data_IF_184268189999
#
_entry.id   IF_184268189999
#
_cell.length_a   1.000
_cell.length_b   1.000
_cell.length_c   1.000
_cell.angle_alpha   90.00
_cell.angle_beta   90.00
_cell.angle_gamma   90.00
#
_symmetry.space_group_name_H-M   'P 1'
#
loop_
_entity.id
_entity.type
_entity.pdbx_description
1 polymer ?
#
# COMPACT_ATOMS: atom_id res chain seq x y z
N UNK A 1 14.70 22.79 -44.03
CA UNK A 1 13.44 22.25 -43.18
C UNK A 1 12.00 23.28 -43.44
N UNK A 2 11.27 22.87 -43.49
CA UNK A 2 10.13 23.50 -43.81
C UNK A 2 9.93 24.68 -42.63
N UNK A 3 9.32 25.72 -42.27
CA UNK A 3 9.13 26.87 -41.32
C UNK A 3 8.21 26.09 -40.51
N UNK A 4 7.31 25.85 -41.06
CA UNK A 4 5.70 24.99 -40.13
C UNK A 4 6.25 23.78 -39.91
N UNK A 5 7.21 23.21 -39.55
CA UNK A 5 7.55 21.89 -39.19
C UNK A 5 8.40 22.15 -37.83
N UNK A 6 8.94 23.71 -37.80
CA UNK A 6 9.60 24.26 -36.57
C UNK A 6 8.99 24.50 -36.08
N UNK A 7 7.46 25.10 -36.46
CA UNK A 7 6.72 25.86 -35.60
C UNK A 7 5.83 24.74 -34.72
N UNK A 8 6.00 23.69 -34.86
CA UNK A 8 5.15 22.53 -34.76
C UNK A 8 5.79 22.02 -33.39
N UNK A 9 7.17 21.93 -34.10
CA UNK A 9 8.00 21.37 -32.86
C UNK A 9 7.95 21.72 -31.74
N UNK A 10 8.06 23.11 -31.85
CA UNK A 10 8.06 24.08 -30.77
C UNK A 10 6.55 24.32 -29.82
N UNK A 11 5.82 24.08 -30.34
CA UNK A 11 4.72 24.12 -30.04
C UNK A 11 3.55 22.93 -29.13
N UNK A 12 4.76 21.63 -29.46
CA UNK A 12 4.77 20.52 -28.97
C UNK A 12 5.61 20.22 -27.29
N UNK A 13 6.47 21.68 -27.69
CA UNK A 13 7.50 21.40 -26.55
C UNK A 13 6.68 22.41 -25.35
N UNK A 14 5.49 23.16 -25.77
CA UNK A 14 5.08 24.24 -24.45
C UNK A 14 3.84 23.60 -23.83
N UNK A 15 3.22 22.31 -24.74
CA UNK A 15 2.33 21.87 -24.17
C UNK A 15 3.18 20.98 -22.49
N UNK A 16 2.76 21.60 -21.50
CA UNK A 16 2.68 20.60 -19.98
C UNK A 16 1.96 19.90 -19.94
N UNK A 17 2.58 18.19 -20.94
CA UNK A 17 1.64 17.29 -20.63
C UNK A 17 1.48 16.95 -19.31
N UNK A 18 0.65 17.40 -18.26
CA UNK A 18 0.57 16.66 -16.87
C UNK A 18 -0.08 14.69 -17.41
N UNK A 19 1.10 13.87 -17.84
CA UNK A 19 0.62 12.59 -17.74
C UNK A 19 0.89 12.49 -16.59
N UNK A 20 -0.91 12.22 -15.96
CA UNK A 20 -1.66 11.66 -14.71
C UNK A 20 -1.98 10.17 -15.16
N UNK A 21 -0.39 9.44 -14.84
CA UNK A 21 -0.75 8.26 -14.56
C UNK A 21 -0.77 8.04 -13.16
N UNK A 22 -1.80 7.70 -12.76
CA UNK A 22 -2.25 7.34 -11.35
C UNK A 22 -0.69 6.25 -10.89
N UNK A 23 -0.12 7.07 -10.31
CA UNK A 23 1.20 6.47 -9.55
C UNK A 23 0.99 5.10 -9.04
N UNK A 24 2.20 4.43 -9.97
CA UNK A 24 2.10 2.99 -10.04
C UNK A 24 2.28 2.27 -8.57
N UNK A 25 2.76 3.20 -7.68
CA UNK A 25 3.25 2.92 -6.03
C UNK A 25 1.95 3.20 -5.20
N UNK A 26 1.29 1.88 -4.40
CA UNK A 26 0.81 2.24 -3.28
C UNK A 26 0.53 3.61 -3.06
N UNK A 27 -0.15 4.26 -2.57
CA UNK A 27 -0.46 5.45 -1.86
C UNK A 27 -0.33 5.71 -0.36
N UNK A 28 0.85 4.55 -0.05
CA UNK A 28 0.98 4.44 1.77
C UNK A 28 0.78 2.69 2.56
N UNK A 29 1.04 2.88 3.51
CA UNK A 29 1.04 1.45 3.89
C UNK A 29 0.14 0.93 4.53
N UNK A 30 -0.82 -0.23 4.62
CA UNK A 30 -1.41 -0.60 6.00
C UNK A 30 -0.73 -0.69 6.85
N UNK A 31 -1.06 -0.05 8.16
CA UNK A 31 -0.44 -0.27 9.46
C UNK A 31 -1.12 -1.38 10.45
N UNK A 32 -0.77 -2.03 10.81
CA UNK A 32 -1.15 -3.43 11.95
C UNK A 32 -0.07 -3.08 13.24
N UNK A 33 -1.15 -2.78 14.23
CA UNK A 33 -0.43 -3.44 15.48
C UNK A 33 -1.64 -4.40 16.30
N UNK A 34 -0.74 -4.94 17.21
CA UNK A 34 -1.76 -5.67 18.18
C UNK A 34 -2.55 -5.08 19.01
N UNK A 35 -3.86 -5.19 18.90
CA UNK A 35 -5.03 -4.89 20.09
C UNK A 35 -5.72 -5.72 20.69
N UNK A 36 -5.61 -6.23 21.96
CA UNK A 36 -6.70 -7.40 22.67
C UNK A 36 -6.25 -8.39 22.14
N UNK A 37 -4.74 -8.62 21.39
CA UNK A 37 -4.60 -10.11 21.20
C UNK A 37 -4.88 -10.76 19.81
N UNK A 38 -5.51 -8.61 19.10
CA UNK A 38 -5.79 -9.57 17.46
C UNK A 38 -5.41 -8.58 16.78
N UNK A 39 -5.36 -8.52 15.14
CA UNK A 39 -4.08 -7.72 14.62
C UNK A 39 -5.32 -5.90 14.48
N UNK A 40 -5.11 -5.01 14.37
CA UNK A 40 -5.75 -4.15 14.73
C UNK A 40 -5.31 -2.89 13.64
N UNK A 41 -5.74 -3.15 12.13
CA UNK A 41 -5.55 -2.31 10.79
C UNK A 41 -5.57 -0.91 11.02
N UNK A 42 -5.06 0.02 10.33
CA UNK A 42 -5.20 1.64 10.37
C UNK A 42 -4.50 2.00 9.02
N UNK A 43 -4.29 2.87 9.13
CA UNK A 43 -3.58 3.84 8.04
C UNK A 43 -3.07 5.54 8.62
N UNK A 44 -2.43 6.02 8.33
CA UNK A 44 -1.74 7.06 8.40
C UNK A 44 -2.01 8.12 7.37
N UNK A 45 -2.28 7.85 6.48
CA UNK A 45 -3.32 8.61 5.41
C UNK A 45 -4.19 9.41 5.67
N UNK A 46 -4.54 10.68 6.16
CA UNK A 46 -5.76 11.12 6.54
C UNK A 46 -6.10 12.03 5.45
N UNK A 47 -7.53 12.42 5.21
CA UNK A 47 -8.61 13.16 4.51
C UNK A 47 -8.97 12.19 3.09
N UNK A 48 -8.64 11.16 2.99
CA UNK A 48 -9.04 10.15 1.67
C UNK A 48 -10.71 10.27 2.06
N UNK A 49 -11.15 10.12 0.89
CA UNK A 49 -12.74 10.11 0.28
C UNK A 49 -13.10 8.61 -0.77
N UNK A 50 -14.20 8.42 -0.24
CA UNK A 50 -15.00 7.48 -0.93
C UNK A 50 -14.75 5.90 -0.09
N UNK A 51 -15.29 5.28 -1.39
CA UNK A 51 -15.61 3.49 -0.60
C UNK A 51 -14.01 3.05 -0.75
N UNK A 52 -13.97 2.25 0.40
CA UNK A 52 -13.15 1.49 0.06
C UNK A 52 -12.87 -0.28 0.55
N UNK A 53 -12.18 -1.06 0.56
CA UNK A 53 -12.23 -2.50 0.34
C UNK A 53 -10.89 -2.72 0.81
N UNK A 54 -10.98 -2.96 2.40
CA UNK A 54 -9.61 -3.99 2.69
C UNK A 54 -10.00 -5.25 3.17
N UNK A 55 -8.58 -6.02 2.61
CA UNK A 55 -8.30 -7.50 2.00
C UNK A 55 -7.01 -7.80 2.82
N UNK A 56 -7.27 -8.94 3.51
CA UNK A 56 -6.66 -9.23 4.37
C UNK A 56 -6.11 -10.86 3.55
N UNK A 57 -4.74 -11.46 3.35
CA UNK A 57 -4.97 -12.60 2.31
C UNK A 57 -3.60 -13.48 2.92
N UNK A 58 -3.29 -14.22 2.78
CA UNK A 58 -2.25 -15.47 3.21
C UNK A 58 -2.03 -16.54 2.13
N UNK A 59 -1.01 -16.71 1.71
CA UNK A 59 -0.40 -18.03 1.12
C UNK A 59 -0.53 -18.87 2.29
N UNK A 60 -1.06 -19.96 2.02
CA UNK A 60 -1.39 -21.39 2.29
C UNK A 60 -0.60 -22.54 1.83
N UNK A 61 -0.36 -21.92 0.96
CA UNK A 61 0.64 -23.21 0.14
C UNK A 61 0.68 -22.82 -1.45
N UNK A 62 1.69 -22.93 -1.99
CA UNK A 62 1.84 -22.57 -3.47
C UNK A 62 1.05 -22.44 -4.27
N UNK A 63 -0.08 -23.04 -3.68
CA UNK A 63 -1.44 -23.25 -5.19
C UNK A 63 -2.83 -22.60 -4.31
N UNK A 64 -2.49 -22.56 -2.66
CA UNK A 64 -3.73 -21.79 -1.92
C UNK A 64 -3.87 -20.88 -1.35
N UNK A 65 -4.08 -19.32 -1.87
CA UNK A 65 -4.27 -18.43 -1.38
C UNK A 65 -5.62 -18.39 -0.44
N UNK A 66 -5.27 -17.79 0.11
CA UNK A 66 -6.84 -17.18 1.47
C UNK A 66 -6.69 -16.09 1.21
N UNK A 67 -7.99 -15.41 1.04
CA UNK A 67 -8.40 -13.80 0.96
C UNK A 67 -9.51 -13.21 1.61
N UNK A 68 -9.91 -12.65 2.69
CA UNK A 68 -10.76 -11.91 3.61
C UNK A 68 -11.05 -10.33 2.77
N UNK A 69 -12.21 -10.29 3.10
CA UNK A 69 -12.57 -8.60 2.44
C UNK A 69 -13.65 -8.46 3.63
N UNK A 70 -13.23 -6.82 3.86
CA UNK A 70 -14.21 -5.96 4.35
C UNK A 70 -14.21 -4.97 3.62
N UNK A 71 -15.40 -4.08 3.77
CA UNK A 71 -16.16 -3.11 2.77
C UNK A 71 -16.44 -1.76 3.60
N UNK A 72 -16.35 -0.64 3.33
CA UNK A 72 -16.90 0.59 4.14
C UNK A 72 -16.25 1.48 2.92
N UNK A 73 -16.55 2.73 3.71
CA UNK A 73 -16.45 4.20 3.08
C UNK A 73 -15.70 4.89 4.37
N UNK A 74 -14.69 5.87 3.47
CA UNK A 74 -13.60 6.90 5.21
C UNK A 74 -14.85 7.66 5.62
N UNK A 75 -16.13 8.08 4.89
CA UNK A 75 -16.67 8.51 5.33
C UNK A 75 -17.99 8.19 6.72
N UNK A 76 -18.21 7.11 6.67
CA UNK A 76 -18.61 6.04 7.48
C UNK A 76 -17.32 5.47 8.51
N UNK A 77 -16.52 4.94 8.53
CA UNK A 77 -15.73 4.23 8.98
C UNK A 77 -14.12 4.60 8.81
N UNK A 78 -13.72 5.81 9.08
CA UNK A 78 -11.95 6.40 8.85
C UNK A 78 -10.81 5.55 9.78
N UNK A 79 -10.14 4.68 9.05
CA UNK A 79 -9.24 3.55 9.54
C UNK A 79 -8.34 4.13 10.60
N UNK A 80 -8.30 4.67 11.29
CA UNK A 80 -7.39 5.77 12.57
C UNK A 80 -6.42 4.69 13.27
N UNK A 81 -5.61 5.42 13.96
CA UNK A 81 -4.94 3.98 15.19
C UNK A 81 -5.63 4.04 15.97
N UNK A 82 -6.76 5.22 16.42
CA UNK A 82 -7.61 4.77 17.81
C UNK A 82 -8.74 4.38 17.42
N UNK A 83 -8.98 4.38 15.92
CA UNK A 83 -10.45 3.71 15.44
C UNK A 83 -10.44 2.81 14.24
N UNK A 84 -9.06 1.77 14.63
CA UNK A 84 -8.88 0.82 13.88
C UNK A 84 -9.77 -0.26 14.06
N UNK A 85 -9.26 -0.86 12.60
CA UNK A 85 -10.54 -2.33 12.17
C UNK A 85 -9.85 -3.42 12.72
N UNK A 86 -11.17 -4.13 13.92
CA UNK A 86 -10.33 -5.35 14.27
C UNK A 86 -10.14 -6.38 13.22
N UNK A 87 -9.24 -7.24 12.93
CA UNK A 87 -9.46 -8.61 12.16
C UNK A 87 -9.49 -9.35 12.77
N UNK A 88 -10.91 -10.26 12.62
CA UNK A 88 -11.52 -11.16 13.32
C UNK A 88 -12.13 -11.55 11.95
N UNK A 89 -13.22 -12.66 12.76
CA UNK A 89 -14.29 -13.14 12.05
C UNK A 89 -15.58 -12.21 11.83
N UNK A 90 -15.40 -11.08 12.48
CA UNK A 90 -16.72 -10.71 13.06
C UNK A 90 -16.62 -9.34 11.44
N UNK A 91 -15.54 -8.60 11.24
CA UNK A 91 -15.11 -7.74 10.05
C UNK A 91 -14.81 -8.62 8.94
N UNK A 92 -14.03 -9.56 9.27
CA UNK A 92 -14.04 -10.83 8.08
C UNK A 92 -14.67 -12.25 8.51
N UNK A 93 -15.39 -12.53 7.61
CA UNK A 93 -16.07 -13.80 7.81
C UNK A 93 -15.15 -14.70 7.06
N UNK A 94 -14.62 -15.42 8.24
CA UNK A 94 -14.13 -16.64 8.64
C UNK A 94 -12.41 -16.31 8.40
N UNK A 95 -11.96 -15.49 9.02
CA UNK A 95 -10.42 -14.99 9.43
C UNK A 95 -10.09 -15.81 10.72
N UNK A 96 -9.16 -16.41 10.58
CA UNK A 96 -8.26 -17.06 11.82
C UNK A 96 -6.60 -16.74 11.08
N UNK A 97 -6.49 -16.54 12.43
CA UNK A 97 -4.63 -16.17 12.03
C UNK A 97 -4.12 -17.41 12.69
N UNK A 98 -3.13 -17.80 11.62
CA UNK A 98 -2.17 -19.27 11.83
C UNK A 98 -1.17 -18.45 12.73
N UNK A 99 -0.32 -19.39 13.13
CA UNK A 99 1.13 -19.36 14.20
C UNK A 99 1.84 -19.22 12.88
N UNK A 100 3.34 -18.23 12.43
CA UNK A 100 3.82 -18.20 12.09
C UNK A 100 3.57 -18.19 10.25
N UNK A 101 2.47 -17.15 10.24
CA UNK A 101 2.09 -17.19 8.94
C UNK A 101 2.51 -15.28 7.89
N UNK A 102 2.57 -15.55 7.30
CA UNK A 102 2.74 -14.27 6.37
C UNK A 102 1.03 -13.86 6.63
N UNK A 103 0.52 -12.48 6.35
CA UNK A 103 -0.32 -11.88 5.74
C UNK A 103 -0.24 -10.83 5.30
N UNK A 104 -0.76 -10.54 4.05
CA UNK A 104 -0.80 -8.93 3.30
C UNK A 104 -2.14 -8.05 3.86
N UNK A 105 -1.82 -7.27 3.77
CA UNK A 105 -2.76 -6.14 4.19
C UNK A 105 -3.26 -5.15 3.48
N UNK A 106 -3.94 -5.37 1.85
CA UNK A 106 -4.32 -3.98 1.19
C UNK A 106 -5.79 -3.64 1.66
N UNK A 107 -5.95 -2.24 0.76
CA UNK A 107 -6.78 -1.13 1.62
C UNK A 107 -7.26 -0.67 -0.21
N UNK A 108 -7.80 -1.14 -0.88
CA UNK A 108 -8.25 -0.96 -2.16
C UNK A 108 -9.50 0.44 -2.33
N UNK A 109 -9.52 0.47 -3.25
CA UNK A 109 -10.67 1.31 -3.63
C UNK A 109 -11.98 0.24 -4.46
N UNK A 110 -12.90 0.54 -3.54
CA UNK A 110 -13.97 -0.03 -4.08
C UNK A 110 -14.87 0.59 -5.24
N UNK A 111 -14.99 -0.73 -5.90
CA UNK A 111 -15.44 -0.26 -7.73
C UNK A 111 -16.43 0.55 -7.87
N UNK A 112 -16.95 0.86 -6.58
CA UNK A 112 -18.42 1.82 -6.81
C UNK A 112 -18.85 2.21 -5.57
N UNK A 113 -19.75 3.63 -5.40
CA UNK A 113 -19.90 4.04 -6.80
C UNK A 113 -19.18 5.51 -6.09
N UNK A 114 -18.42 5.85 -5.14
CA UNK A 114 -17.83 6.56 -4.61
C UNK A 114 -16.48 6.81 -5.45
N UNK A 115 -16.05 7.63 -6.20
CA UNK A 115 -14.47 8.36 -6.66
C UNK A 115 -13.57 8.18 -5.28
N UNK A 116 -12.48 7.29 -5.25
CA UNK A 116 -12.08 7.61 -4.28
C UNK A 116 -11.20 7.86 -5.00
N UNK A 117 -10.44 8.56 -4.09
CA UNK A 117 -9.11 10.10 -3.91
C UNK A 117 -7.80 8.99 -3.92
N UNK A 118 -7.76 7.90 -4.01
CA UNK A 118 -6.19 6.98 -3.67
C UNK A 118 -6.05 6.04 -4.51
N UNK A 119 -5.32 5.11 -4.64
CA UNK A 119 -5.06 3.89 -5.97
C UNK A 119 -4.91 2.73 -5.41
N UNK A 120 -4.58 2.62 -3.78
CA UNK A 120 -4.57 1.62 -2.95
C UNK A 120 -3.51 2.01 -2.41
N UNK A 121 -3.31 1.04 -0.87
CA UNK A 121 -2.24 0.70 0.34
C UNK A 121 -2.06 -0.59 0.33
N UNK A 122 -0.24 -1.23 0.39
CA UNK A 122 -0.38 -2.58 1.24
C UNK A 122 0.44 -2.35 1.87
N UNK A 123 0.86 -3.45 2.68
CA UNK A 123 1.78 -4.06 3.71
C UNK A 123 1.76 -5.48 4.28
N UNK A 124 2.60 -6.12 4.51
CA UNK A 124 2.87 -7.42 4.48
C UNK A 124 3.34 -7.45 6.10
N UNK A 125 3.01 -8.54 6.90
CA UNK A 125 3.60 -8.83 8.07
C UNK A 125 3.68 -10.26 8.66
N UNK A 126 4.43 -10.78 9.39
CA UNK A 126 4.01 -12.07 9.99
C UNK A 126 3.64 -11.78 11.34
N UNK A 127 2.66 -13.37 11.81
CA UNK A 127 1.89 -13.28 12.78
C UNK A 127 2.71 -14.64 13.55
N UNK A 128 2.96 -14.24 14.80
CA UNK A 128 3.46 -15.53 15.50
C UNK A 128 2.68 -15.39 16.44
N UNK A 129 2.19 -16.51 17.37
CA UNK A 129 1.92 -16.69 18.79
C UNK A 129 2.77 -17.42 19.61
N UNK A 130 3.30 -16.18 20.84
CA UNK A 130 4.29 -16.42 21.93
C UNK A 130 3.57 -16.13 22.89
N UNK A 131 3.46 -17.68 23.87
CA UNK A 131 3.23 -17.66 25.19
C UNK A 131 1.51 -17.10 25.36
N UNK A 132 0.07 -18.01 24.60
CA UNK A 132 -0.52 -17.23 24.02
C UNK A 132 -0.64 -16.10 23.71
N UNK A 133 0.03 -15.33 23.20
CA UNK A 133 0.01 -13.59 22.98
C UNK A 133 0.57 -13.43 21.19
N UNK A 134 -0.51 -13.18 20.86
CA UNK A 134 -0.11 -12.69 19.09
C UNK A 134 0.87 -11.65 19.24
N UNK A 135 1.86 -11.90 18.16
CA UNK A 135 3.06 -10.80 17.80
C UNK A 135 3.33 -10.21 16.77
N UNK A 136 3.88 -9.21 16.13
CA UNK A 136 3.83 -8.76 14.77
C UNK A 136 5.34 -8.92 14.40
N UNK A 137 5.54 -8.96 13.24
CA UNK A 137 7.00 -9.26 13.16
C UNK A 137 6.60 -8.87 11.17
N UNK A 138 8.13 -8.08 11.00
CA UNK A 138 8.37 -7.85 9.85
C UNK A 138 8.01 -9.42 8.70
N UNK A 139 7.56 -9.43 7.67
CA UNK A 139 8.15 -10.09 6.62
C UNK A 139 8.93 -10.36 5.70
N UNK A 140 10.10 -11.30 5.51
CA UNK A 140 10.61 -11.14 4.21
C UNK A 140 10.17 -11.40 2.87
N UNK A 141 9.80 -11.10 2.54
CA UNK A 141 8.46 -11.61 1.08
C UNK A 141 9.88 -11.86 0.11
N UNK A 142 11.50 -12.08 0.06
CA UNK A 142 12.08 -12.76 -0.87
C UNK A 142 12.28 -14.18 -0.40
N UNK A 143 12.02 -14.57 0.98
CA UNK A 143 12.09 -15.89 1.19
C UNK A 143 11.18 -16.54 1.93
N UNK A 144 10.00 -16.05 2.02
CA UNK A 144 8.62 -16.47 2.02
C UNK A 144 8.35 -16.87 3.63
N UNK A 145 9.39 -16.54 4.37
CA UNK A 145 10.00 -16.80 5.95
C UNK A 145 9.35 -15.02 7.07
N UNK A 146 9.15 -15.35 8.16
CA UNK A 146 9.09 -14.58 9.10
C UNK A 146 10.26 -14.07 10.10
N UNK A 147 10.79 -12.90 9.75
CA UNK A 147 11.84 -11.93 10.21
C UNK A 147 12.27 -12.33 11.73
N UNK A 148 12.72 -12.82 12.59
CA UNK A 148 12.80 -12.65 13.97
C UNK A 148 13.17 -11.24 14.54
N UNK A 149 13.05 -9.87 13.75
CA UNK A 149 12.82 -8.86 14.15
C UNK A 149 11.46 -8.54 14.38
N UNK A 150 11.13 -8.23 15.77
CA UNK A 150 9.50 -7.46 15.97
C UNK A 150 9.74 -6.17 15.20
N UNK A 151 8.03 -5.92 14.62
CA UNK A 151 8.00 -4.67 14.63
C UNK A 151 8.31 -3.80 16.04
N UNK A 152 8.92 -2.58 16.56
CA UNK A 152 8.50 -2.07 18.04
C UNK A 152 7.60 -1.06 17.36
N UNK A 153 7.08 -1.03 17.95
CA UNK A 153 6.21 0.11 17.84
C UNK A 153 6.23 1.62 17.86
N UNK A 154 7.37 1.79 17.69
CA UNK A 154 7.59 2.99 17.87
C UNK A 154 8.84 3.49 15.85
N UNK A 155 8.36 3.20 15.24
CA UNK A 155 9.21 3.93 13.50
C UNK A 155 8.49 5.70 13.67
N UNK A 156 9.28 6.52 14.39
CA UNK A 156 9.40 7.58 13.82
C UNK A 156 9.69 7.86 12.49
N UNK A 157 8.36 8.17 12.05
CA UNK A 157 8.73 8.04 10.19
C UNK A 157 9.46 9.40 10.34
N UNK A 158 10.87 9.08 10.28
CA UNK A 158 11.76 10.09 9.19
C UNK A 158 11.38 9.78 7.69
N UNK A 159 10.93 10.70 7.67
CA UNK A 159 10.47 10.86 6.15
C UNK A 159 12.17 11.52 5.51
N UNK A 160 12.27 10.12 4.79
CA UNK A 160 13.34 10.33 3.48
C UNK A 160 12.58 10.58 2.52
N UNK A 161 12.54 12.09 2.51
CA UNK A 161 11.85 12.42 1.15
C UNK A 161 13.30 12.44 0.13
N UNK A 162 13.13 10.97 -0.44
CA UNK A 162 13.91 10.97 -1.87
C UNK A 162 12.85 11.67 -2.42
N UNK A 163 13.21 13.00 -2.63
CA UNK A 163 13.11 13.68 -4.02
C UNK A 163 13.14 12.96 -5.36
N UNK A 164 11.90 12.63 -5.39
CA UNK A 164 11.68 11.77 -6.87
C UNK A 164 12.07 12.62 -8.02
N UNK A 165 13.37 11.62 -8.46
CA UNK A 165 14.16 12.36 -9.63
C UNK A 165 12.76 12.78 -10.58
N UNK A 166 12.37 13.74 -11.28
CA UNK A 166 11.81 14.16 -12.45
C UNK A 166 12.21 13.95 -13.79
N UNK A 167 11.10 13.04 -13.96
CA UNK A 167 10.79 12.14 -15.33
C UNK A 167 11.79 13.00 -16.29
N UNK A 168 12.21 14.23 -16.64
CA UNK A 168 12.90 14.83 -17.63
C UNK A 168 14.25 14.20 -17.29
N UNK A 169 14.80 14.75 -15.89
CA UNK A 169 16.51 14.17 -15.86
C UNK A 169 16.99 12.91 -16.25
N UNK A 170 15.46 11.74 -16.00
CA UNK A 170 15.91 10.18 -16.07
C UNK A 170 16.05 10.07 -18.43
N UNK A 171 15.11 11.15 -18.72
CA UNK A 171 15.45 11.18 -20.13
C UNK A 171 16.75 11.79 -20.72
N UNK A 172 17.23 13.20 -20.03
CA UNK A 172 18.05 13.59 -20.02
C UNK A 172 19.61 12.44 -19.73
N UNK A 173 19.57 12.20 -18.80
CA UNK A 173 20.72 10.56 -18.46
C UNK A 173 20.24 9.77 -19.20
N UNK A 174 19.91 9.25 -20.02
CA UNK A 174 18.98 8.36 -20.90
C UNK A 174 19.48 8.78 -22.78
N UNK A 175 19.22 9.95 -22.39
CA UNK A 175 19.95 10.87 -24.01
C UNK A 175 21.51 10.60 -24.24
N UNK A 176 22.28 10.92 -22.74
CA UNK A 176 23.74 10.79 -22.40
C UNK A 176 23.93 9.77 -22.53
N UNK A 177 23.75 8.85 -22.02
CA UNK A 177 23.83 6.80 -22.24
C UNK A 177 23.95 6.81 -24.01
N UNK A 178 23.49 7.12 -24.68
CA UNK A 178 23.24 6.50 -25.99
C UNK A 178 24.16 7.30 -26.86
N UNK A 179 24.98 8.61 -26.34
CA UNK A 179 25.76 9.15 -26.78
C UNK A 179 27.44 8.85 -26.48
N UNK A 180 27.47 7.64 -25.84
CA UNK A 180 29.03 6.84 -25.48
C UNK A 180 29.25 6.21 -26.27
#
# INVERSE_FOLDING_TARGET
MNRSIFYCAILLLSLEVYGFSSSPYPDGNVNVFIKDNKPCIYIDKLNLTGGYTLIVSSTKSLTEDEFWLYKNSFEKNYPTRDNCIIADDTNFKGLIFRNNAIYNFSLEPSVVPEFADFTGMASSYCLKEKNGKLELYYSNLSIDECREQKQNIFVEHTEISKKQENWFNLLIKWFKNLWK
#
